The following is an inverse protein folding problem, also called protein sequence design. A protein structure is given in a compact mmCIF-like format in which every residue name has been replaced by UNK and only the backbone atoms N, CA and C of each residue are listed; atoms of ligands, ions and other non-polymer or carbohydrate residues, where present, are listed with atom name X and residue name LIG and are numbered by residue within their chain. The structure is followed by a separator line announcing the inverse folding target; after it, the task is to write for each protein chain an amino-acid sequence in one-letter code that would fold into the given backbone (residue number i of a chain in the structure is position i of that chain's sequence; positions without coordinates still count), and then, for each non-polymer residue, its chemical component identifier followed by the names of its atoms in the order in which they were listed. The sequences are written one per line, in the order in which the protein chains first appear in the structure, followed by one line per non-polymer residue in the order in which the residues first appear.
data_IF_369220116764
#
_entry.id   IF_369220116764
#
_cell.length_a   1.000
_cell.length_b   1.000
_cell.length_c   1.000
_cell.angle_alpha   90.00
_cell.angle_beta   90.00
_cell.angle_gamma   90.00
#
_symmetry.space_group_name_H-M   'P 1'
#
loop_
_entity.id
_entity.type
_entity.pdbx_description
1 polymer ?
#
# COMPACT_ATOMS: atom_id res chain seq x y z
N UNK A 1 36.81 16.60 17.39
CA UNK A 1 37.85 16.72 16.31
C UNK A 1 38.19 18.68 16.78
N UNK A 2 38.48 19.30 17.80
CA UNK A 2 38.55 20.86 18.05
C UNK A 2 39.89 21.37 18.37
N UNK A 3 40.40 20.38 19.21
CA UNK A 3 41.62 21.11 19.78
C UNK A 3 43.07 21.17 19.09
N UNK A 4 42.99 20.57 17.91
CA UNK A 4 43.87 21.22 16.89
C UNK A 4 43.98 22.48 16.06
N UNK A 5 42.54 23.31 15.88
CA UNK A 5 42.25 23.93 15.56
C UNK A 5 43.17 25.06 16.04
N UNK A 6 42.25 25.25 17.35
CA UNK A 6 42.92 26.60 18.26
C UNK A 6 44.37 26.21 18.34
N UNK A 7 45.38 24.82 18.61
CA UNK A 7 46.57 24.91 18.79
C UNK A 7 47.27 25.72 17.16
N UNK A 8 46.78 25.47 16.21
CA UNK A 8 47.53 26.04 14.70
C UNK A 8 47.55 27.61 15.13
N UNK A 9 46.30 27.66 15.62
CA UNK A 9 45.69 29.53 15.70
C UNK A 9 47.00 30.02 16.59
N UNK A 10 46.78 29.23 17.81
CA UNK A 10 47.64 29.88 18.57
C UNK A 10 49.30 29.97 18.31
N UNK A 11 50.31 28.87 17.80
CA UNK A 11 51.39 28.88 17.15
C UNK A 11 51.31 29.86 16.16
N UNK A 12 50.61 30.27 14.97
CA UNK A 12 50.51 31.17 13.86
C UNK A 12 50.55 32.39 14.78
N UNK A 13 50.19 33.28 15.56
CA UNK A 13 49.92 34.17 16.67
C UNK A 13 51.23 34.58 16.86
N UNK A 14 51.73 33.25 17.79
CA UNK A 14 52.92 33.44 18.13
C UNK A 14 54.41 33.71 17.28
N UNK A 15 54.44 33.07 15.91
CA UNK A 15 54.94 33.29 15.09
C UNK A 15 55.81 34.28 14.28
N UNK A 16 54.00 35.13 14.44
CA UNK A 16 54.00 36.64 14.01
C UNK A 16 54.28 37.44 14.97
N UNK A 17 54.09 37.63 16.62
CA UNK A 17 54.84 38.14 17.36
C UNK A 17 56.39 38.30 17.25
N UNK A 18 56.87 36.57 17.16
CA UNK A 18 58.20 36.75 17.36
C UNK A 18 59.01 37.86 15.99
N UNK A 19 58.30 36.78 14.63
CA UNK A 19 58.81 37.68 13.85
C UNK A 19 58.93 39.19 13.54
N UNK A 20 57.13 39.88 14.14
CA UNK A 20 57.66 41.12 14.18
C UNK A 20 58.69 41.75 15.41
N UNK A 21 58.38 41.15 16.49
CA UNK A 21 59.89 41.68 17.77
C UNK A 21 61.18 41.08 16.80
N UNK A 22 61.20 40.24 15.75
CA UNK A 22 62.99 39.97 15.42
C UNK A 22 62.71 40.98 14.51
N UNK A 23 62.45 42.10 13.95
CA UNK A 23 62.54 43.26 13.05
C UNK A 23 61.94 44.59 13.49
N UNK A 24 61.47 44.49 14.19
CA UNK A 24 61.19 45.49 15.46
C UNK A 24 62.49 47.00 15.75
N UNK A 25 63.87 45.92 16.80
CA UNK A 25 64.37 46.46 16.99
C UNK A 25 65.46 47.17 15.56
N UNK A 26 65.12 46.74 14.51
CA UNK A 26 65.94 46.86 13.17
C UNK A 26 65.57 48.56 12.77
N UNK A 27 63.82 48.17 12.94
CA UNK A 27 63.01 49.69 12.57
C UNK A 27 63.35 50.78 13.34
N UNK A 28 63.48 50.79 14.90
CA UNK A 28 63.95 51.55 15.94
C UNK A 28 65.51 52.11 15.50
N UNK A 29 65.92 51.29 15.33
CA UNK A 29 67.67 51.39 15.05
C UNK A 29 67.32 52.41 13.72
N UNK A 30 67.49 52.47 12.46
CA UNK A 30 66.91 52.99 11.23
C UNK A 30 66.42 54.58 12.05
N UNK A 31 65.12 54.43 12.31
CA UNK A 31 64.27 55.47 13.48
C UNK A 31 65.39 56.20 13.74
N UNK A 32 66.00 55.68 14.86
CA UNK A 32 67.37 56.45 15.57
C UNK A 32 68.59 56.87 15.19
N UNK A 33 68.81 56.28 13.81
CA UNK A 33 70.27 56.60 12.95
C UNK A 33 69.74 57.93 11.85
N UNK A 34 68.28 57.56 11.18
CA UNK A 34 67.41 58.82 10.93
C UNK A 34 67.45 60.33 11.72
N UNK A 35 67.18 59.79 12.92
CA UNK A 35 66.93 61.41 13.70
C UNK A 35 68.19 61.90 15.00
N UNK A 36 69.34 61.18 14.62
CA UNK A 36 70.73 61.55 14.92
C UNK A 36 71.30 62.18 13.40
N UNK A 37 71.11 61.15 12.42
CA UNK A 37 71.34 62.22 10.97
C UNK A 37 70.52 63.84 10.95
N UNK A 38 69.61 63.78 11.23
CA UNK A 38 68.65 64.96 11.23
C UNK A 38 69.36 66.08 12.21
N UNK A 39 69.65 65.61 13.35
CA UNK A 39 69.99 66.17 14.55
C UNK A 39 71.33 67.13 14.67
N UNK A 40 71.98 66.37 13.56
CA UNK A 40 73.83 66.64 13.37
C UNK A 40 73.29 67.69 12.32
N UNK A 41 72.74 67.83 11.09
CA UNK A 41 72.75 68.54 10.23
C UNK A 41 72.14 69.82 10.36
N UNK A 42 70.70 69.61 10.91
CA UNK A 42 70.16 71.08 11.59
C UNK A 42 70.47 71.99 12.73
N UNK A 43 71.36 71.48 13.33
CA UNK A 43 71.82 72.98 14.26
C UNK A 43 70.97 72.28 15.83
N UNK A 44 69.96 71.88 16.17
CA UNK A 44 68.41 71.91 16.72
C UNK A 44 68.55 71.72 18.17
N UNK A 45 68.75 72.84 19.38
CA UNK A 45 68.42 72.25 20.50
C UNK A 45 68.49 70.66 21.22
N UNK A 46 68.96 69.93 21.83
CA UNK A 46 68.56 68.91 22.65
C UNK A 46 66.85 68.68 22.84
N UNK A 47 66.28 68.17 23.08
CA UNK A 47 65.18 67.17 22.60
C UNK A 47 64.94 67.30 24.37
N UNK A 48 63.93 67.91 25.31
CA UNK A 48 64.17 67.75 26.64
C UNK A 48 63.00 66.70 26.80
N UNK A 49 63.53 66.22 28.57
CA UNK A 49 62.90 64.73 28.68
C UNK A 49 61.46 64.67 28.50
N UNK A 50 60.38 65.93 28.46
CA UNK A 50 58.90 65.45 28.48
C UNK A 50 58.72 65.03 27.00
N UNK A 51 59.40 66.24 25.77
CA UNK A 51 59.44 65.67 24.72
C UNK A 51 59.53 64.58 24.08
N UNK A 52 60.55 63.94 24.61
CA UNK A 52 61.12 62.78 24.31
C UNK A 52 60.52 61.19 24.44
N UNK A 53 59.38 61.89 26.13
CA UNK A 53 58.18 60.86 26.29
C UNK A 53 57.39 61.06 25.88
N UNK A 54 56.91 61.98 24.75
CA UNK A 54 56.06 62.17 23.62
C UNK A 54 56.11 61.38 22.68
N UNK A 55 57.24 62.16 21.81
CA UNK A 55 57.76 61.11 20.45
C UNK A 55 57.50 59.16 20.78
N UNK A 56 57.94 59.05 22.20
CA UNK A 56 57.87 57.21 22.72
C UNK A 56 56.90 57.04 22.28
N UNK A 57 55.72 58.00 23.26
CA UNK A 57 54.28 57.15 23.27
C UNK A 57 53.80 57.74 21.82
N UNK A 58 54.01 58.53 21.07
CA UNK A 58 53.43 58.27 20.00
C UNK A 58 53.78 57.54 18.77
N UNK A 59 54.97 56.76 18.79
CA UNK A 59 55.58 56.02 18.45
C UNK A 59 54.79 54.32 19.14
N UNK A 60 54.67 53.87 19.98
CA UNK A 60 53.95 53.13 20.93
C UNK A 60 52.28 52.81 20.39
N UNK A 61 51.87 54.36 20.42
CA UNK A 61 50.33 54.29 19.90
C UNK A 61 50.02 53.56 18.39
N UNK A 62 51.29 54.25 17.52
CA UNK A 62 51.20 54.09 16.22
C UNK A 62 51.75 52.59 15.86
N UNK A 63 52.04 52.04 17.17
CA UNK A 63 52.79 50.60 16.59
C UNK A 63 50.97 49.63 17.37
N UNK A 64 50.74 50.24 18.42
CA UNK A 64 49.84 48.93 18.85
C UNK A 64 48.64 48.99 17.86
N UNK A 65 47.94 50.41 17.31
CA UNK A 65 47.48 50.52 16.14
C UNK A 65 47.68 49.62 14.49
N UNK A 66 48.37 49.67 14.46
CA UNK A 66 49.31 48.55 13.18
C UNK A 66 49.13 47.77 13.91
N UNK A 67 49.53 46.70 15.31
CA UNK A 67 49.14 45.43 15.61
C UNK A 67 47.82 45.00 15.23
N UNK A 68 46.79 45.87 16.00
CA UNK A 68 45.47 45.64 15.76
C UNK A 68 44.76 45.98 14.00
N UNK A 69 44.94 46.61 13.26
CA UNK A 69 44.84 46.04 11.75
C UNK A 69 45.50 45.09 11.15
N UNK A 70 46.56 44.52 11.41
CA UNK A 70 47.25 43.28 11.26
C UNK A 70 46.52 41.97 11.50
N UNK A 71 45.90 41.99 12.71
CA UNK A 71 45.04 40.90 13.73
C UNK A 71 43.80 40.94 12.28
N UNK A 72 43.13 42.43 12.71
CA UNK A 72 41.69 42.12 11.94
C UNK A 72 41.82 41.40 10.60
N UNK A 73 43.28 42.30 9.70
CA UNK A 73 43.27 41.40 8.23
C UNK A 73 43.40 39.96 8.17
N UNK A 74 44.01 39.72 9.51
CA UNK A 74 44.51 38.23 9.80
C UNK A 74 43.38 37.45 10.09
N UNK A 75 42.35 37.68 11.16
CA UNK A 75 41.08 37.04 10.90
C UNK A 75 39.89 37.07 10.03
N UNK A 76 39.86 38.19 9.28
CA UNK A 76 39.38 38.21 7.76
C UNK A 76 39.96 37.06 6.93
N UNK A 77 41.17 36.61 6.73
CA UNK A 77 41.52 35.92 5.70
C UNK A 77 41.50 34.50 6.58
N UNK A 78 41.93 34.14 7.14
CA UNK A 78 40.90 32.87 8.00
C UNK A 78 39.79 32.75 7.83
N UNK A 79 38.97 33.41 8.45
CA UNK A 79 37.48 33.41 8.27
C UNK A 79 36.77 33.14 6.83
N UNK A 80 37.47 33.31 5.46
CA UNK A 80 37.42 33.34 3.78
C UNK A 80 38.15 31.68 3.67
N UNK A 81 39.12 31.52 4.31
CA UNK A 81 39.91 30.53 4.21
C UNK A 81 39.06 29.09 5.04
N UNK A 82 38.36 29.22 5.87
CA UNK A 82 37.57 28.28 6.54
C UNK A 82 36.14 28.18 5.96
N UNK A 83 35.65 28.82 5.44
CA UNK A 83 34.39 29.37 4.38
C UNK A 83 34.84 28.36 3.19
N UNK A 84 35.92 28.65 2.60
CA UNK A 84 36.31 27.66 1.31
C UNK A 84 37.10 26.62 1.20
N UNK A 85 37.07 26.13 2.32
CA UNK A 85 37.21 24.77 3.13
C UNK A 85 36.27 23.47 3.41
N UNK A 86 35.35 24.56 4.15
CA UNK A 86 34.05 24.17 4.31
C UNK A 86 33.20 23.27 2.74
N UNK A 87 32.99 24.87 1.84
CA UNK A 87 32.65 24.57 0.76
C UNK A 87 32.82 23.62 0.19
N UNK A 88 34.24 23.71 -0.29
CA UNK A 88 35.16 21.56 -0.86
C UNK A 88 35.01 21.13 -0.20
N UNK A 89 35.29 20.63 1.13
CA UNK A 89 34.58 19.40 2.17
C UNK A 89 33.52 18.60 1.53
N UNK A 90 32.28 20.20 1.95
CA UNK A 90 30.87 19.66 1.66
C UNK A 90 30.84 19.10 0.23
N UNK A 91 31.42 19.46 -0.96
CA UNK A 91 31.16 19.23 -2.14
C UNK A 91 31.57 18.13 -2.52
N UNK A 92 33.05 17.60 -1.62
CA UNK A 92 33.42 16.32 -1.47
C UNK A 92 32.78 15.05 -0.92
N UNK A 93 32.33 15.54 -0.34
CA UNK A 93 31.14 14.64 0.74
C UNK A 93 29.74 14.12 0.46
N UNK A 94 29.54 15.00 -0.58
CA UNK A 94 27.92 15.00 -1.23
C UNK A 94 28.65 14.09 -2.41
N UNK A 95 29.35 13.95 -2.69
CA UNK A 95 29.62 13.48 -4.42
C UNK A 95 29.30 11.97 -4.57
N UNK A 96 29.92 11.31 -3.11
CA UNK A 96 29.17 9.95 -3.29
C UNK A 96 27.88 9.17 -2.59
N UNK A 97 27.41 9.93 -1.97
CA UNK A 97 26.11 9.52 -1.24
C UNK A 97 25.33 9.67 -2.18
N UNK A 98 24.26 8.45 -2.39
CA UNK A 98 23.39 8.62 -3.37
C UNK A 98 22.02 9.63 -2.86
N UNK A 99 21.67 10.33 -4.01
CA UNK A 99 20.28 11.28 -3.42
C UNK A 99 19.28 10.46 -2.79
N UNK A 100 18.91 11.13 -1.72
CA UNK A 100 18.26 10.72 -0.22
C UNK A 100 16.43 10.30 -1.43
N UNK A 101 16.66 10.84 -2.88
CA UNK A 101 14.95 10.90 -3.17
C UNK A 101 15.68 9.82 -4.06
N UNK A 102 16.84 9.68 -4.74
CA UNK A 102 17.20 7.91 -5.43
C UNK A 102 17.08 6.79 -4.36
N UNK A 103 17.73 7.07 -3.01
CA UNK A 103 17.21 6.06 -1.13
C UNK A 103 15.63 5.85 -1.40
N UNK A 104 14.66 6.93 -1.10
CA UNK A 104 14.05 6.47 -1.29
C UNK A 104 12.79 5.69 -2.31
N UNK A 105 13.21 5.94 -3.56
CA UNK A 105 12.83 5.30 -4.92
C UNK A 105 13.06 3.85 -4.73
N UNK A 106 14.61 4.01 -4.70
CA UNK A 106 15.01 2.37 -4.55
C UNK A 106 14.52 1.55 -2.75
N UNK A 107 14.23 2.03 -2.23
CA UNK A 107 13.16 1.62 -1.06
C UNK A 107 11.83 1.38 -1.43
N UNK A 108 11.29 1.91 -2.15
CA UNK A 108 9.73 2.08 -2.60
C UNK A 108 9.87 0.42 -3.65
N UNK A 109 10.70 0.79 -4.58
CA UNK A 109 11.11 -0.47 -5.73
C UNK A 109 11.24 -1.40 -5.28
N UNK A 110 12.13 -1.81 -3.98
CA UNK A 110 12.35 -2.86 -3.07
C UNK A 110 10.76 -3.60 -2.35
N UNK A 111 10.24 -2.63 -1.93
CA UNK A 111 9.58 -2.81 -1.30
C UNK A 111 7.90 -3.46 -2.00
N UNK A 112 8.00 -2.85 -2.94
CA UNK A 112 7.18 -3.44 -4.90
C UNK A 112 7.60 -4.68 -5.31
N UNK A 113 8.81 -4.74 -4.95
CA UNK A 113 9.29 -5.99 -5.62
C UNK A 113 8.69 -7.50 -4.93
N UNK A 114 9.39 -7.18 -3.55
CA UNK A 114 8.62 -8.02 -2.13
C UNK A 114 7.82 -8.39 -2.23
N UNK A 115 6.40 -7.73 -2.26
CA UNK A 115 5.18 -7.55 -2.28
C UNK A 115 4.91 -8.18 -3.51
N UNK A 116 5.21 -8.16 -4.90
CA UNK A 116 4.77 -8.66 -6.13
C UNK A 116 5.47 -10.23 -6.71
N UNK A 117 6.77 -10.25 -5.54
CA UNK A 117 7.24 -11.83 -5.29
C UNK A 117 6.55 -13.06 -4.40
N UNK A 118 5.87 -11.84 -3.02
CA UNK A 118 4.87 -12.67 -2.24
C UNK A 118 3.95 -13.25 -3.06
N UNK A 119 2.84 -12.05 -3.26
CA UNK A 119 1.97 -12.16 -4.35
C UNK A 119 1.90 -13.24 -5.16
N UNK A 120 2.65 -13.19 -6.08
CA UNK A 120 3.39 -14.43 -7.28
C UNK A 120 3.57 -15.88 -6.13
N UNK A 121 3.98 -16.14 -5.42
CA UNK A 121 4.35 -17.42 -4.59
C UNK A 121 2.96 -17.75 -4.07
N UNK A 122 1.98 -16.83 -3.12
CA UNK A 122 0.83 -17.30 -3.28
C UNK A 122 0.06 -17.89 -4.22
N UNK A 123 -0.11 -16.73 -4.83
CA UNK A 123 -0.70 -17.57 -6.41
C UNK A 123 -0.70 -18.86 -6.83
N UNK A 124 1.15 -19.06 -6.57
CA UNK A 124 1.35 -20.14 -7.38
C UNK A 124 0.93 -21.80 -6.21
N UNK A 125 1.36 -20.94 -5.22
CA UNK A 125 0.97 -22.40 -3.82
C UNK A 125 -0.54 -22.72 -4.03
N UNK A 126 -1.93 -21.70 -4.17
CA UNK A 126 -3.05 -21.94 -3.83
C UNK A 126 -3.80 -22.52 -5.63
N UNK A 127 -2.98 -22.01 -6.52
CA UNK A 127 -3.61 -22.73 -7.84
C UNK A 127 -3.24 -24.12 -8.11
N UNK A 128 -1.72 -24.16 -7.61
CA UNK A 128 -1.27 -25.72 -7.60
C UNK A 128 -1.78 -26.80 -6.84
N UNK A 129 -2.58 -25.99 -5.59
CA UNK A 129 -2.87 -27.29 -4.62
C UNK A 129 -4.57 -27.82 -5.24
N UNK A 130 -5.47 -26.98 -5.93
CA UNK A 130 -6.87 -26.74 -6.61
C UNK A 130 -6.55 -27.47 -7.85
N UNK A 131 -5.06 -27.23 -8.40
CA UNK A 131 -4.81 -28.26 -9.73
C UNK A 131 -4.88 -29.50 -9.31
N UNK A 132 -3.90 -29.54 -8.54
CA UNK A 132 -3.73 -31.28 -8.24
C UNK A 132 -4.79 -31.81 -7.11
N UNK A 133 -5.45 -31.20 -6.43
CA UNK A 133 -6.86 -32.10 -6.21
C UNK A 133 -8.00 -31.91 -7.29
N UNK A 134 -7.87 -31.71 -8.07
CA UNK A 134 -8.90 -31.62 -9.39
C UNK A 134 -7.92 -32.29 -10.16
N UNK A 135 -6.97 -33.04 -10.21
CA UNK A 135 -6.35 -33.45 -11.80
C UNK A 135 -7.52 -34.81 -11.60
N UNK A 136 -7.82 -35.52 -10.93
CA UNK A 136 -7.92 -36.90 -11.06
C UNK A 136 -9.91 -36.75 -10.86
N UNK A 137 -10.64 -35.31 -10.64
CA UNK A 137 -12.02 -35.81 -11.09
C UNK A 137 -12.35 -35.48 -12.04
N UNK A 138 -13.14 -36.40 -12.62
CA UNK A 138 -14.07 -36.19 -13.65
C UNK A 138 -15.10 -35.18 -14.06
N UNK A 139 -15.97 -34.74 -12.94
CA UNK A 139 -16.77 -33.35 -12.92
C UNK A 139 -15.75 -32.49 -13.51
N UNK A 140 -16.87 -31.27 -14.11
CA UNK A 140 -15.99 -30.12 -14.11
C UNK A 140 -16.09 -29.26 -12.66
N UNK A 141 -14.70 -28.54 -13.10
CA UNK A 141 -14.83 -27.76 -11.76
C UNK A 141 -14.56 -25.87 -12.30
N UNK A 142 -15.10 -25.53 -11.49
CA UNK A 142 -14.60 -23.44 -11.49
C UNK A 142 -14.63 -23.13 -10.53
N UNK A 143 -13.53 -22.62 -10.18
CA UNK A 143 -13.74 -21.90 -8.68
C UNK A 143 -12.25 -20.50 -8.58
N UNK A 144 -12.93 -20.08 -7.84
CA UNK A 144 -12.71 -18.40 -8.70
C UNK A 144 -12.33 -17.80 -6.47
N UNK A 145 -11.22 -17.01 -6.20
CA UNK A 145 -11.12 -16.48 -4.69
C UNK A 145 -10.84 -14.92 -4.68
N UNK A 146 -11.33 -14.06 -4.14
CA UNK A 146 -10.82 -12.65 -3.92
C UNK A 146 -10.10 -12.72 -2.42
N UNK A 147 -8.83 -12.92 -2.40
CA UNK A 147 -8.18 -12.91 -0.74
C UNK A 147 -8.34 -11.07 -0.53
N UNK A 148 -8.72 -10.63 0.37
CA UNK A 148 -9.49 -8.87 0.59
C UNK A 148 -8.15 -8.95 1.68
N UNK A 149 -7.05 -9.24 2.22
CA UNK A 149 -5.75 -8.88 3.11
C UNK A 149 -5.06 -8.54 1.41
N UNK A 150 -4.76 -9.80 0.62
CA UNK A 150 -3.54 -8.93 -0.79
C UNK A 150 -4.17 -8.23 -1.71
N UNK A 151 -5.67 -8.15 -1.81
CA UNK A 151 -6.26 -7.42 -2.91
C UNK A 151 -6.20 -8.64 -3.96
N UNK A 152 -6.45 -9.91 -4.25
CA UNK A 152 -5.56 -9.97 -4.97
C UNK A 152 -7.05 -11.90 -5.48
N UNK A 153 -6.93 -11.80 -6.97
CA UNK A 153 -8.14 -12.49 -7.24
C UNK A 153 -7.18 -13.87 -7.66
N UNK A 154 -7.69 -15.09 -7.31
CA UNK A 154 -7.20 -16.22 -7.46
C UNK A 154 -8.24 -17.26 -8.61
N UNK A 155 -7.77 -17.60 -9.78
CA UNK A 155 -8.89 -18.73 -10.66
C UNK A 155 -8.66 -20.03 -11.19
N UNK A 156 -9.13 -20.63 -10.93
CA UNK A 156 -8.65 -21.90 -11.50
C UNK A 156 -10.04 -23.03 -12.13
N UNK A 157 -9.95 -23.38 -13.36
CA UNK A 157 -10.77 -24.51 -14.16
C UNK A 157 -10.16 -26.21 -14.52
N UNK A 158 -10.61 -26.73 -14.37
CA UNK A 158 -10.17 -28.22 -14.91
C UNK A 158 -10.39 -28.17 -15.98
N UNK A 159 -11.30 -27.62 -16.95
CA UNK A 159 -11.05 -27.41 -18.45
C UNK A 159 -10.36 -26.60 -19.14
N UNK A 160 -10.29 -26.85 -20.48
CA UNK A 160 -9.61 -26.04 -21.25
C UNK A 160 -9.47 -24.75 -21.67
N UNK A 161 -11.10 -24.66 -22.07
CA UNK A 161 -12.08 -23.65 -22.26
C UNK A 161 -12.62 -23.09 -20.53
N UNK A 162 -12.82 -21.74 -20.39
CA UNK A 162 -13.69 -21.07 -19.72
C UNK A 162 -15.28 -22.11 -19.43
N UNK A 163 -15.51 -22.88 -18.45
CA UNK A 163 -16.91 -23.63 -19.06
C UNK A 163 -17.90 -22.52 -18.27
N UNK A 164 -19.10 -22.59 -18.78
CA UNK A 164 -20.44 -21.99 -18.18
C UNK A 164 -21.43 -22.82 -17.89
N UNK A 165 -21.73 -22.95 -16.32
CA UNK A 165 -21.78 -23.54 -15.62
C UNK A 165 -23.66 -23.05 -14.81
N UNK A 166 -24.80 -23.71 -14.70
CA UNK A 166 -25.96 -23.56 -14.68
C UNK A 166 -25.60 -23.06 -13.00
N UNK A 167 -26.20 -22.13 -11.94
CA UNK A 167 -26.67 -21.35 -11.16
C UNK A 167 -26.77 -22.04 -10.48
N UNK A 168 -27.84 -22.93 -10.28
CA UNK A 168 -28.72 -23.20 -9.44
C UNK A 168 -29.27 -22.21 -8.69
N UNK A 169 -29.22 -22.46 -7.82
CA UNK A 169 -29.61 -21.58 -6.57
C UNK A 169 -28.45 -20.17 -6.34
N UNK A 170 -27.75 -19.96 -6.59
CA UNK A 170 -26.94 -18.72 -6.46
C UNK A 170 -27.12 -18.00 -7.24
N UNK A 171 -28.03 -17.97 -8.15
CA UNK A 171 -28.69 -16.75 -8.69
C UNK A 171 -29.28 -16.13 -8.03
N UNK A 172 -29.82 -16.79 -6.68
CA UNK A 172 -30.78 -16.18 -5.58
C UNK A 172 -30.35 -15.31 -5.44
N UNK A 173 -28.83 -14.53 -5.17
CA UNK A 173 -27.91 -13.44 -4.54
C UNK A 173 -28.29 -12.46 -5.64
N UNK A 174 -28.31 -13.02 -7.04
CA UNK A 174 -28.63 -12.23 -8.38
C UNK A 174 -30.09 -11.44 -8.18
N UNK A 175 -30.67 -12.40 -7.77
CA UNK A 175 -32.18 -11.79 -7.77
C UNK A 175 -32.51 -10.69 -6.45
N UNK A 176 -31.78 -11.48 -5.07
CA UNK A 176 -31.94 -9.66 -4.09
C UNK A 176 -31.14 -8.74 -4.57
N UNK A 177 -30.22 -8.98 -5.03
CA UNK A 177 -29.02 -8.12 -5.68
C UNK A 177 -29.86 -6.37 -6.57
N UNK A 178 -30.85 -7.36 -7.78
CA UNK A 178 -31.34 -6.97 -8.31
C UNK A 178 -32.64 -5.68 -7.67
N UNK A 179 -33.26 -6.93 -6.62
CA UNK A 179 -34.26 -6.34 -6.30
C UNK A 179 -34.11 -5.08 -5.36
N UNK A 180 -33.01 -5.29 -4.46
CA UNK A 180 -32.53 -3.98 -3.93
C UNK A 180 -32.07 -2.46 -4.33
N UNK A 181 -31.77 -2.87 -5.83
CA UNK A 181 -30.98 -2.10 -6.61
C UNK A 181 -32.14 -1.15 -7.31
N UNK A 182 -33.12 -2.17 -7.56
CA UNK A 182 -34.31 -1.43 -8.28
C UNK A 182 -35.23 -1.03 -7.16
N UNK A 183 -35.40 -1.34 -5.53
CA UNK A 183 -35.80 0.14 -4.42
C UNK A 183 -34.98 1.10 -4.18
N UNK A 184 -33.73 1.30 -4.30
CA UNK A 184 -32.41 2.22 -4.47
C UNK A 184 -33.02 3.05 -5.48
N UNK A 185 -33.24 2.61 -6.82
CA UNK A 185 -33.52 3.57 -8.10
C UNK A 185 -34.85 4.49 -7.94
N UNK A 186 -35.92 3.46 -7.29
CA UNK A 186 -37.05 4.01 -7.15
C UNK A 186 -37.35 4.42 -5.98
N UNK A 187 -36.20 4.81 -4.86
CA UNK A 187 -36.44 5.35 -3.69
C UNK A 187 -37.61 4.73 -2.89
N UNK A 188 -38.30 3.57 -3.12
CA UNK A 188 -38.69 3.23 -2.11
C UNK A 188 -38.09 1.79 -0.70
N UNK A 189 -38.71 1.76 -0.31
CA UNK A 189 -38.64 0.52 0.29
C UNK A 189 -39.00 -1.08 0.79
N UNK A 190 -38.27 -2.46 0.98
CA UNK A 190 -38.96 -3.97 0.42
C UNK A 190 -40.26 -3.91 1.57
N UNK A 191 -41.47 -4.09 0.59
CA UNK A 191 -42.66 -4.61 1.75
C UNK A 191 -42.34 -5.89 2.60
N UNK A 192 -43.14 -5.93 3.52
CA UNK A 192 -42.80 -7.00 4.76
C UNK A 192 -43.64 -8.24 3.45
N UNK A 193 -43.70 -8.65 2.51
CA UNK A 193 -44.19 -9.59 1.89
C UNK A 193 -42.78 -9.83 0.94
N UNK A 194 -42.27 -9.03 0.27
CA UNK A 194 -40.53 -8.80 -0.40
C UNK A 194 -39.23 -9.44 0.93
N UNK A 195 -39.13 -8.96 1.84
CA UNK A 195 -38.31 -9.36 3.24
C UNK A 195 -39.05 -10.46 3.65
N UNK A 196 -40.14 -11.01 3.74
CA UNK A 196 -40.46 -12.48 3.96
C UNK A 196 -40.06 -13.56 3.00
N UNK A 197 -40.49 -13.04 1.48
CA UNK A 197 -40.03 -14.16 0.28
C UNK A 197 -38.12 -14.00 0.12
N UNK A 198 -37.60 -12.66 0.68
CA UNK A 198 -35.94 -12.55 0.13
C UNK A 198 -35.28 -13.44 1.53
N UNK A 199 -35.88 -13.35 2.59
CA UNK A 199 -35.55 -14.50 3.79
C UNK A 199 -35.63 -15.66 3.09
N UNK A 200 -36.81 -16.36 2.63
CA UNK A 200 -36.81 -17.53 2.85
C UNK A 200 -36.26 -17.82 1.56
N UNK A 201 -36.06 -17.28 0.64
CA UNK A 201 -35.49 -17.29 -0.19
C UNK A 201 -34.00 -17.62 -0.30
N UNK A 202 -33.17 -16.64 0.53
CA UNK A 202 -31.76 -16.97 0.99
C UNK A 202 -31.67 -18.03 1.69
N UNK A 203 -32.29 -17.96 2.94
CA UNK A 203 -31.89 -18.64 4.19
C UNK A 203 -32.37 -19.90 4.40
N UNK A 204 -33.54 -20.22 3.69
CA UNK A 204 -34.28 -21.77 3.00
C UNK A 204 -34.09 -22.22 1.61
N UNK A 205 -33.03 -21.16 0.94
CA UNK A 205 -33.32 -21.79 -0.45
C UNK A 205 -34.52 -21.80 -1.33
N UNK A 206 -35.71 -21.09 -0.50
CA UNK A 206 -37.11 -21.49 -1.40
C UNK A 206 -37.55 -21.05 -2.97
N UNK A 207 -37.89 -21.87 -3.66
CA UNK A 207 -37.83 -21.67 -4.94
C UNK A 207 -39.70 -21.25 -5.06
N UNK A 208 -40.57 -21.18 -4.87
CA UNK A 208 -41.26 -20.56 -4.48
C UNK A 208 -41.25 -18.63 -4.89
N UNK A 209 -40.77 -18.71 -3.44
CA UNK A 209 -40.29 -17.29 -2.93
C UNK A 209 -39.66 -15.96 -3.95
N UNK A 210 -38.51 -17.25 -4.59
CA UNK A 210 -37.46 -16.69 -5.95
C UNK A 210 -38.44 -16.35 -6.91
N UNK A 211 -39.53 -17.73 -7.30
CA UNK A 211 -40.05 -17.14 -8.70
C UNK A 211 -41.48 -15.71 -8.49
N UNK A 212 -41.77 -15.94 -7.03
CA UNK A 212 -42.69 -15.05 -6.46
C UNK A 212 -41.89 -13.72 -7.05
N UNK A 213 -40.84 -13.80 -6.21
CA UNK A 213 -39.82 -12.07 -6.29
C UNK A 213 -39.87 -11.63 -7.67
N UNK A 214 -38.87 -12.84 -8.75
CA UNK A 214 -39.20 -12.30 -10.16
C UNK A 214 -39.92 -12.30 -10.62
N UNK A 215 -41.27 -12.78 -10.91
CA UNK A 215 -42.71 -12.15 -11.23
C UNK A 215 -43.29 -11.27 -10.60
N UNK A 216 -43.18 -11.16 -9.66
CA UNK A 216 -44.04 -9.58 -9.29
C UNK A 216 -43.09 -8.30 -9.02
N UNK A 217 -42.01 -8.39 -8.62
CA UNK A 217 -41.16 -7.39 -8.68
C UNK A 217 -40.10 -7.16 -9.31
N UNK A 218 -39.43 -8.03 -10.01
CA UNK A 218 -38.60 -7.83 -10.85
C UNK A 218 -39.20 -7.89 -12.56
N UNK A 219 -38.56 -7.28 -13.70
CA UNK A 219 -38.97 -7.58 -14.94
C UNK A 219 -38.09 -8.60 -15.64
N UNK A 220 -38.42 -9.52 -14.61
CA UNK A 220 -37.83 -10.95 -15.12
C UNK A 220 -36.28 -11.08 -15.66
N UNK A 221 -36.33 -11.15 -16.28
CA UNK A 221 -35.39 -11.54 -17.63
C UNK A 221 -34.60 -9.65 -17.51
N UNK A 222 -34.85 -8.91 -18.08
CA UNK A 222 -34.60 -7.95 -17.76
C UNK A 222 -33.71 -7.35 -16.82
N UNK A 223 -34.07 -7.38 -15.45
CA UNK A 223 -33.67 -6.87 -14.53
C UNK A 223 -32.59 -7.78 -13.88
N UNK A 224 -32.58 -8.72 -14.03
CA UNK A 224 -31.42 -9.92 -13.69
C UNK A 224 -30.25 -9.83 -14.78
N UNK A 225 -30.46 -9.79 -16.48
CA UNK A 225 -29.24 -9.48 -17.61
C UNK A 225 -28.93 -8.20 -17.20
N UNK A 226 -29.90 -7.04 -16.94
CA UNK A 226 -29.28 -5.89 -16.55
C UNK A 226 -28.42 -5.81 -15.16
N UNK A 227 -28.62 -6.19 -15.02
CA UNK A 227 -27.29 -6.42 -13.23
C UNK A 227 -26.16 -7.14 -13.67
N UNK A 228 -26.39 -8.21 -14.46
CA UNK A 228 -24.80 -9.02 -15.06
C UNK A 228 -23.91 -7.81 -16.20
N UNK A 229 -24.86 -7.24 -17.04
CA UNK A 229 -24.04 -6.61 -17.77
C UNK A 229 -23.49 -5.08 -17.02
N UNK A 230 -24.29 -4.81 -16.16
CA UNK A 230 -23.89 -3.26 -15.06
C UNK A 230 -22.86 -3.76 -14.26
N UNK A 231 -22.88 -4.99 -13.74
CA UNK A 231 -21.79 -5.48 -13.03
C UNK A 231 -20.62 -6.06 -13.87
N UNK A 232 -20.47 -5.89 -15.68
CA UNK A 232 -19.61 -6.41 -16.06
C UNK A 232 -19.26 -8.02 -16.03
N UNK A 233 -20.39 -8.84 -15.36
CA UNK A 233 -20.56 -10.79 -15.30
C UNK A 233 -20.87 -10.76 -16.66
N UNK A 234 -19.87 -10.69 -17.69
CA UNK A 234 -19.69 -10.50 -18.91
C UNK A 234 -20.18 -12.30 -19.28
N UNK A 235 -19.78 -13.00 -18.44
CA UNK A 235 -20.02 -14.82 -19.04
C UNK A 235 -21.14 -15.00 -18.27
N UNK A 236 -22.02 -14.00 -17.62
CA UNK A 236 -23.66 -14.68 -17.24
C UNK A 236 -24.73 -14.42 -17.94
N UNK A 237 -25.15 -15.32 -18.14
CA UNK A 237 -26.47 -15.13 -18.98
C UNK A 237 -27.91 -15.89 -18.53
N UNK A 238 -28.80 -14.61 -18.57
CA UNK A 238 -30.23 -15.31 -17.84
C UNK A 238 -30.67 -16.42 -18.76
N UNK A 239 -31.46 -17.09 -17.92
CA UNK A 239 -32.71 -17.75 -18.57
C UNK A 239 -33.79 -18.11 -17.59
N UNK A 240 -34.86 -18.67 -18.70
CA UNK A 240 -36.11 -18.57 -18.55
C UNK A 240 -36.59 -19.21 -17.08
N UNK A 241 -36.23 -20.12 -17.21
CA UNK A 241 -35.71 -21.45 -16.22
C UNK A 241 -34.59 -20.44 -15.57
N UNK A 242 -34.80 -19.96 -13.85
CA UNK A 242 -33.60 -18.69 -13.57
C UNK A 242 -32.47 -19.95 -12.82
N UNK A 243 -32.89 -20.95 -12.48
CA UNK A 243 -31.76 -21.91 -12.05
C UNK A 243 -30.60 -22.49 -13.16
N UNK A 244 -31.39 -22.36 -14.62
CA UNK A 244 -30.56 -22.96 -15.76
C UNK A 244 -29.65 -21.64 -16.19
N UNK A 245 -30.05 -20.45 -15.21
CA UNK A 245 -28.93 -18.95 -15.91
C UNK A 245 -27.28 -19.71 -15.90
N UNK A 246 -26.59 -19.42 -16.76
CA UNK A 246 -24.85 -19.79 -16.83
C UNK A 246 -24.29 -18.84 -16.25
N UNK A 247 -23.37 -19.24 -15.30
CA UNK A 247 -22.37 -17.87 -14.85
C UNK A 247 -20.95 -18.76 -14.95
N UNK A 248 -19.79 -18.00 -14.53
CA UNK A 248 -18.72 -18.78 -14.17
C UNK A 248 -18.17 -18.01 -12.53
N UNK A 249 -17.32 -18.90 -12.25
CA UNK A 249 -16.64 -18.09 -10.61
C UNK A 249 -16.25 -17.36 -10.59
N UNK A 250 -15.55 -16.46 -12.37
CA UNK A 250 -15.81 -15.40 -11.38
C UNK A 250 -15.92 -14.07 -11.05
N UNK A 251 -17.31 -14.52 -12.32
CA UNK A 251 -18.68 -13.71 -12.46
C UNK A 251 -19.45 -13.22 -11.16
N UNK A 252 -19.50 -15.16 -10.91
CA UNK A 252 -19.42 -15.03 -9.03
C UNK A 252 -19.22 -14.21 -8.01
N UNK A 253 -17.59 -14.16 -8.05
CA UNK A 253 -16.94 -13.08 -6.84
C UNK A 253 -17.33 -11.73 -7.76
N UNK A 254 -17.38 -11.19 -9.11
CA UNK A 254 -17.38 -10.04 -9.36
C UNK A 254 -19.34 -9.71 -8.35
N UNK A 255 -19.93 -10.29 -8.81
CA UNK A 255 -21.07 -10.52 -7.95
C UNK A 255 -21.05 -10.05 -6.15
N UNK A 256 -20.66 -11.09 -5.62
CA UNK A 256 -19.88 -11.36 -4.50
C UNK A 256 -19.03 -10.01 -3.63
N UNK A 257 -18.38 -9.11 -4.43
CA UNK A 257 -17.26 -8.13 -4.54
C UNK A 257 -18.74 -6.79 -4.41
N UNK A 258 -19.43 -6.68 -4.95
CA UNK A 258 -20.77 -6.01 -4.61
C UNK A 258 -21.40 -5.63 -3.57
N UNK A 259 -21.55 -7.11 -2.84
CA UNK A 259 -22.04 -7.75 -1.68
C UNK A 259 -21.83 -7.27 -0.42
N UNK A 260 -20.17 -7.26 -0.39
CA UNK A 260 -19.04 -7.95 0.79
C UNK A 260 -18.00 -6.27 0.85
N UNK A 261 -17.89 -5.47 -0.33
CA UNK A 261 -17.28 -4.27 -0.66
C UNK A 261 -17.85 -3.11 -0.99
N UNK A 262 -17.32 -2.16 -0.70
CA UNK A 262 -18.04 -0.85 -1.38
C UNK A 262 -18.10 -0.93 -2.76
N UNK A 263 -19.21 -0.95 -2.80
CA UNK A 263 -20.21 -0.88 -4.27
C UNK A 263 -20.38 0.40 -4.88
N UNK A 264 -20.56 0.68 -6.04
CA UNK A 264 -21.46 2.28 -6.75
C UNK A 264 -22.72 1.50 -7.29
N UNK A 265 -23.11 0.09 -7.07
CA UNK A 265 -24.32 -0.62 -7.42
C UNK A 265 -25.52 -0.55 -6.43
N UNK A 266 -24.52 -1.09 -5.16
CA UNK A 266 -25.39 -1.57 -4.28
C UNK A 266 -25.14 -0.29 -2.55
N UNK A 267 -25.91 0.55 -2.08
CA UNK A 267 -25.79 1.28 -0.64
C UNK A 267 -25.41 0.22 0.06
N UNK A 268 -24.71 0.69 1.21
CA UNK A 268 -24.06 0.10 2.83
C UNK A 268 -25.10 -0.77 3.27
N UNK A 269 -26.38 -0.54 3.65
CA UNK A 269 -27.96 -0.69 4.13
C UNK A 269 -28.23 -2.04 3.16
N UNK A 270 -28.32 -1.93 2.41
CA UNK A 270 -28.82 -2.85 1.69
C UNK A 270 -27.69 -4.53 1.04
N UNK A 271 -26.16 -4.31 1.10
CA UNK A 271 -25.39 -4.85 1.14
C UNK A 271 -25.42 -5.52 2.59
N UNK A 272 -25.20 -4.75 3.62
CA UNK A 272 -25.59 -5.76 4.95
C UNK A 272 -26.96 -6.12 5.37
N UNK A 273 -28.01 -5.71 4.74
CA UNK A 273 -29.05 -6.99 4.66
C UNK A 273 -28.85 -8.01 3.88
N UNK A 274 -28.14 -8.02 2.76
CA UNK A 274 -27.48 -9.70 1.64
C UNK A 274 -26.76 -10.31 2.49
N UNK A 275 -25.62 -9.98 2.90
CA UNK A 275 -24.80 -10.41 4.06
C UNK A 275 -25.59 -11.07 5.54
N UNK A 276 -26.47 -10.56 5.96
CA UNK A 276 -27.19 -10.70 7.47
C UNK A 276 -27.51 -12.26 7.01
N UNK A 277 -28.62 -12.15 5.46
CA UNK A 277 -29.03 -13.37 5.00
C UNK A 277 -28.69 -14.68 4.70
N UNK A 278 -27.09 -14.48 4.24
CA UNK A 278 -26.66 -15.03 3.82
C UNK A 278 -26.01 -15.88 5.16
N UNK A 279 -25.27 -15.06 6.18
CA UNK A 279 -24.73 -15.53 7.32
C UNK A 279 -25.80 -16.66 7.94
N UNK A 280 -27.26 -16.18 7.89
CA UNK A 280 -27.95 -17.25 8.91
C UNK A 280 -28.72 -18.24 7.70
N UNK A 281 -28.27 -18.45 6.81
CA UNK A 281 -28.68 -19.93 6.42
C UNK A 281 -29.48 -20.71 7.33
N UNK A 282 -29.88 -22.00 6.97
CA UNK A 282 -30.59 -22.73 7.52
C UNK A 282 -29.02 -24.00 7.66
N UNK A 283 -29.62 -24.92 9.11
CA UNK A 283 -28.54 -25.93 9.38
C UNK A 283 -28.01 -26.83 7.73
N UNK A 284 -29.25 -27.42 7.37
CA UNK A 284 -29.00 -28.14 6.13
C UNK A 284 -28.34 -27.05 4.87
N UNK A 285 -28.70 -25.87 5.23
CA UNK A 285 -28.07 -25.15 3.88
C UNK A 285 -26.56 -24.30 3.84
N UNK A 286 -25.94 -24.79 5.60
CA UNK A 286 -24.41 -24.73 5.61
C UNK A 286 -23.11 -25.29 5.23
N UNK A 287 -23.46 -25.93 4.13
CA UNK A 287 -22.16 -26.58 3.22
C UNK A 287 -21.27 -26.06 2.66
N UNK A 288 -20.52 -26.53 2.13
CA UNK A 288 -20.11 -25.92 0.67
C UNK A 288 -18.78 -25.39 1.34
N UNK A 289 -19.05 -23.81 0.52
CA UNK A 289 -18.61 -22.50 1.60
C UNK A 289 -18.22 -22.83 3.09
N UNK A 290 -18.86 -23.22 3.66
CA UNK A 290 -19.35 -23.63 4.90
C UNK A 290 -17.90 -24.19 5.74
N UNK A 291 -17.39 -25.58 5.02
CA UNK A 291 -16.28 -25.68 5.04
C UNK A 291 -14.94 -25.00 5.75
N UNK A 292 -14.92 -23.77 4.79
CA UNK A 292 -13.65 -22.58 5.18
C UNK A 292 -13.42 -22.44 6.87
N UNK A 293 -14.64 -22.31 7.57
CA UNK A 293 -14.54 -21.73 8.65
C UNK A 293 -15.73 -21.41 9.83
N UNK A 294 -15.97 -21.02 11.06
CA UNK A 294 -16.88 -21.35 11.82
C UNK A 294 -18.10 -20.07 11.09
N UNK A 295 -17.13 -18.44 10.44
CA UNK A 295 -17.77 -18.07 10.57
C UNK A 295 -17.84 -17.26 9.06
N UNK A 296 -18.93 -17.30 8.25
CA UNK A 296 -19.59 -18.05 6.98
C UNK A 296 -20.70 -16.83 6.65
N UNK A 297 -20.81 -16.66 5.63
CA UNK A 297 -21.65 -16.25 4.62
C UNK A 297 -22.26 -16.62 3.18
N UNK A 298 -23.07 -17.59 3.21
CA UNK A 298 -22.79 -18.52 1.94
C UNK A 298 -24.33 -18.41 0.91
N UNK A 299 -24.46 -18.52 -0.47
CA UNK A 299 -25.06 -19.32 -0.51
C UNK A 299 -24.78 -20.42 -1.16
N UNK A 300 -26.29 -21.85 -1.37
CA UNK A 300 -25.72 -23.02 -1.94
C UNK A 300 -26.56 -23.28 -3.38
N UNK A 301 -26.64 -24.05 -4.17
CA UNK A 301 -27.17 -24.44 -5.38
C UNK A 301 -26.74 -25.49 -5.71
N UNK A 302 -27.74 -26.46 -6.18
CA UNK A 302 -28.20 -27.44 -6.95
C UNK A 302 -29.07 -27.70 -7.52
N UNK A 303 -28.72 -28.57 -8.50
CA UNK A 303 -29.81 -29.20 -9.88
C UNK A 303 -29.63 -30.36 -10.03
N UNK A 304 -30.23 -31.38 -9.81
CA UNK A 304 -30.65 -32.73 -9.82
C UNK A 304 -30.86 -33.39 -10.93
N UNK A 305 -30.33 -34.26 -11.92
CA UNK A 305 -31.05 -35.08 -13.19
C UNK A 305 -31.00 -36.58 -12.52
N UNK A 306 -31.14 -36.96 -13.72
CA UNK A 306 -31.03 -38.39 -13.58
C UNK A 306 -29.29 -39.38 -13.41
N UNK A 307 -28.73 -38.23 -14.17
CA UNK A 307 -27.42 -38.90 -14.61
C UNK A 307 -26.16 -37.95 -13.68
N UNK A 308 -26.78 -37.02 -13.37
CA UNK A 308 -25.52 -35.92 -13.41
C UNK A 308 -26.63 -34.79 -12.29
N UNK A 309 -25.33 -33.87 -11.15
CA UNK A 309 -25.60 -33.27 -10.87
C UNK A 309 -24.85 -31.72 -10.81
N UNK A 310 -25.24 -30.54 -10.81
CA UNK A 310 -24.78 -29.17 -10.78
C UNK A 310 -24.74 -29.05 -9.16
N UNK A 311 -23.78 -29.15 -8.53
CA UNK A 311 -23.61 -28.59 -7.62
C UNK A 311 -22.44 -27.06 -7.33
N UNK A 312 -23.43 -25.82 -6.74
CA UNK A 312 -22.74 -24.57 -6.44
C UNK A 312 -22.42 -24.18 -5.07
N UNK A 313 -21.65 -23.33 -4.55
CA UNK A 313 -21.61 -22.66 -3.47
C UNK A 313 -20.56 -21.48 -3.71
N UNK A 314 -21.51 -20.34 -3.19
CA UNK A 314 -20.71 -18.81 -3.42
C UNK A 314 -20.33 -18.26 -1.93
N UNK A 315 -19.97 -17.46 -1.36
CA UNK A 315 -19.76 -17.09 -0.30
C UNK A 315 -18.52 -15.98 0.48
N UNK A 316 -18.63 -15.78 1.69
CA UNK A 316 -17.52 -14.76 2.21
C UNK A 316 -17.86 -15.82 3.49
N UNK A 317 -15.90 -16.11 3.63
CA UNK A 317 -15.07 -16.94 4.74
C UNK A 317 -14.38 -16.14 5.48
N UNK A 318 -14.56 -16.44 6.82
CA UNK A 318 -13.99 -15.16 8.06
C UNK A 318 -13.19 -16.07 8.83
N UNK A 319 -11.77 -15.72 8.82
CA UNK A 319 -10.70 -16.02 10.41
C UNK A 319 -10.51 -14.94 11.07
N UNK A 320 -11.00 -14.63 12.27
CA UNK A 320 -10.28 -13.61 13.00
C UNK A 320 -10.28 -12.09 12.06
N UNK A 321 -9.24 -11.47 11.81
CA UNK A 321 -8.99 -10.13 10.29
C UNK A 321 -9.08 -10.64 9.39
N UNK A 322 -9.21 -11.92 8.39
CA UNK A 322 -8.29 -12.45 7.27
C UNK A 322 -9.65 -12.60 6.58
N UNK A 323 -10.40 -12.24 5.79
CA UNK A 323 -11.65 -12.54 4.94
C UNK A 323 -11.25 -13.25 3.77
N UNK A 324 -11.97 -13.84 2.81
CA UNK A 324 -11.94 -13.97 1.02
C UNK A 324 -13.34 -14.13 1.18
N UNK A 325 -13.45 -13.88 -0.30
CA UNK A 325 -14.33 -13.95 -0.84
C UNK A 325 -14.39 -15.47 -1.99
N UNK A 326 -15.43 -16.50 -1.94
CA UNK A 326 -15.02 -17.45 -2.92
C UNK A 326 -16.18 -17.94 -3.35
N UNK A 327 -16.31 -18.67 -4.86
CA UNK A 327 -17.25 -19.17 -5.47
C UNK A 327 -16.38 -20.59 -6.45
N UNK A 328 -16.96 -21.74 -5.67
CA UNK A 328 -16.84 -22.88 -6.18
C UNK A 328 -18.07 -23.55 -6.96
N UNK A 329 -18.08 -23.67 -7.98
CA UNK A 329 -19.16 -24.33 -9.40
C UNK A 329 -18.95 -25.72 -9.77
N UNK A 330 -19.66 -26.43 -9.68
CA UNK A 330 -19.25 -27.94 -10.29
C UNK A 330 -20.37 -28.35 -10.99
N UNK A 331 -19.94 -28.95 -12.21
CA UNK A 331 -20.83 -29.69 -12.98
C UNK A 331 -20.64 -31.41 -13.59
N UNK A 332 -21.85 -31.73 -14.27
CA UNK A 332 -21.38 -33.22 -14.38
C UNK A 332 -21.06 -33.89 -13.17
N UNK A 333 -21.47 -33.71 -11.97
CA UNK A 333 -21.24 -34.41 -10.58
C UNK A 333 -22.11 -35.78 -10.83
N UNK A 334 -21.57 -37.33 -10.43
CA UNK A 334 -22.48 -38.18 -10.35
C UNK A 334 -23.23 -38.38 -9.36
N UNK A 335 -22.91 -37.50 -8.21
CA UNK A 335 -23.98 -37.86 -7.23
C UNK A 335 -23.67 -36.31 -6.33
N UNK A 336 -25.16 -35.49 -5.91
CA UNK A 336 -24.69 -34.40 -4.85
C UNK A 336 -23.63 -34.81 -3.87
N UNK A 337 -23.53 -35.76 -3.33
CA UNK A 337 -22.45 -35.99 -2.11
C UNK A 337 -21.25 -35.84 -2.71
N UNK A 338 -20.66 -35.99 -3.75
CA UNK A 338 -19.36 -35.80 -4.33
C UNK A 338 -19.03 -34.88 -5.00
N UNK A 339 -20.19 -33.68 -5.23
CA UNK A 339 -19.80 -32.44 -5.85
C UNK A 339 -19.97 -31.41 -4.16
N UNK A 340 -20.70 -31.88 -2.99
CA UNK A 340 -20.42 -31.00 -2.03
C UNK A 340 -18.88 -31.86 -1.64
N UNK A 341 -18.62 -32.85 -1.46
CA UNK A 341 -17.22 -33.02 -0.98
C UNK A 341 -15.77 -32.17 -2.03
N UNK A 342 -16.22 -32.05 -2.93
CA UNK A 342 -15.66 -31.22 -3.79
C UNK A 342 -15.18 -29.81 -3.74
N UNK A 343 -15.96 -29.46 -3.65
CA UNK A 343 -16.28 -28.06 -2.93
C UNK A 343 -15.77 -27.07 -1.70
N UNK A 344 -16.16 -28.22 -0.32
CA UNK A 344 -16.00 -28.08 0.66
C UNK A 344 -13.90 -28.76 1.09
N UNK A 345 -14.06 -29.69 0.14
CA UNK A 345 -12.29 -29.61 0.07
C UNK A 345 -11.36 -28.67 -0.55
N UNK A 346 -11.88 -28.23 -1.83
CA UNK A 346 -11.46 -26.60 -2.08
C UNK A 346 -11.39 -25.86 -1.36
N UNK A 347 -12.77 -25.43 -0.37
CA UNK A 347 -13.12 -24.84 0.52
C UNK A 347 -11.89 -24.92 1.64
N UNK A 348 -11.85 -25.60 2.18
CA UNK A 348 -10.39 -26.30 2.90
C UNK A 348 -9.40 -25.52 2.73
N UNK A 349 -8.42 -26.50 1.20
CA UNK A 349 -7.45 -26.07 1.09
C UNK A 349 -7.05 -24.40 0.79
N UNK A 350 -8.30 -23.61 0.44
CA UNK A 350 -8.19 -21.99 0.03
C UNK A 350 -8.10 -21.92 1.45
N UNK A 351 -8.52 -22.12 2.45
CA UNK A 351 -8.48 -21.98 3.99
C UNK A 351 -7.24 -22.12 4.63
N UNK A 352 -7.07 -22.98 4.65
CA UNK A 352 -5.66 -23.29 5.16
C UNK A 352 -4.22 -22.60 4.93
N UNK A 353 -4.52 -22.41 3.39
CA UNK A 353 -3.31 -21.46 2.73
C UNK A 353 -3.39 -19.90 3.08
N UNK A 354 -4.93 -19.31 3.12
CA UNK A 354 -5.32 -18.16 3.50
C UNK A 354 -4.99 -17.57 4.94
N UNK A 355 -5.36 -18.53 5.66
CA UNK A 355 -5.46 -18.32 6.97
C UNK A 355 -3.93 -18.24 7.73
N UNK A 356 -3.08 -19.10 6.90
CA UNK A 356 -1.84 -19.42 7.46
C UNK A 356 -0.80 -18.37 7.39
N UNK A 357 -1.36 -16.83 5.99
CA UNK A 357 -0.35 -15.80 6.17
C UNK A 357 0.10 -15.26 7.43
#
# INVERSE_FOLDING_TARGET
MNNKKYMMLFLGIIVGIIAFLRYWWLFIAICLFFMSYLYKEKNLKPLNNHQKRKAQAFLWIGTILVVILLGELGVQATERLDSKVSDYVSSYRNKDKPDPKVLAQQKKDKEQREKEEKQKDLSNQLVNQWKVYAQDKSPVIDIAVFDMQSNQEFHYTNQDEQPLIPTASVIKVSVLTALLHKHQEEQTELSELEISNAENMIKSSDNNATTYLIDNYLDKATSIQSLFETLEMNDSTYNYHWGQTTTTAKDQITLLKNVFLPSDYLIDSEREYIQKLMSEVDVDQAWGVGAGSSHVALKNGWLTDTNECIINSIGQVVNGDKKYLIAVLTNHDQTMTEGKQIIEQLTKITSDILFQQ
#
